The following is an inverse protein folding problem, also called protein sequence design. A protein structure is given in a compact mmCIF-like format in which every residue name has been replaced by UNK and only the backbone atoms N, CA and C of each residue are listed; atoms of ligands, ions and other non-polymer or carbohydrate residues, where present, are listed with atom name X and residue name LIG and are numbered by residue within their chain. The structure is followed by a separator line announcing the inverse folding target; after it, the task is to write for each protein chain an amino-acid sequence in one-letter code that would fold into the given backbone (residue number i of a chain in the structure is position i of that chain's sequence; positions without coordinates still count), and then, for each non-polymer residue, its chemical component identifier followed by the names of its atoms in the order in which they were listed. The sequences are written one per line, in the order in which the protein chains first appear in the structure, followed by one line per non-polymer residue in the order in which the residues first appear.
data_IF_097189578575
#
_entry.id   IF_097189578575
#
_cell.length_a   1.000
_cell.length_b   1.000
_cell.length_c   1.000
_cell.angle_alpha   90.00
_cell.angle_beta   90.00
_cell.angle_gamma   90.00
#
_symmetry.space_group_name_H-M   'P 1'
#
loop_
_entity.id
_entity.type
_entity.pdbx_description
1 polymer ?
#
# COMPACT_ATOMS: atom_id res chain seq x y z
N UNK A 1 -16.48 40.13 30.19
CA UNK A 1 -17.12 39.27 29.62
C UNK A 1 -15.85 37.99 29.08
N UNK A 2 -15.91 36.63 29.61
CA UNK A 2 -14.80 35.91 29.31
C UNK A 2 -14.52 35.60 27.89
N UNK A 3 -13.68 34.84 27.71
CA UNK A 3 -13.66 34.57 26.35
C UNK A 3 -14.39 33.89 25.51
N UNK A 4 -14.65 33.92 24.92
CA UNK A 4 -15.21 33.16 23.80
C UNK A 4 -14.64 32.12 23.35
N UNK A 5 -13.79 31.01 23.67
CA UNK A 5 -13.09 29.99 22.93
C UNK A 5 -13.83 29.62 21.54
N UNK A 6 -13.13 30.41 20.34
CA UNK A 6 -13.23 29.95 19.05
C UNK A 6 -13.65 28.33 18.98
N UNK A 7 -14.72 27.63 19.27
CA UNK A 7 -15.12 26.55 18.64
C UNK A 7 -14.27 25.86 17.14
N UNK A 8 -13.72 25.20 17.20
CA UNK A 8 -12.89 25.01 15.89
C UNK A 8 -14.14 24.07 15.18
N UNK A 9 -14.37 23.94 13.83
CA UNK A 9 -15.33 23.09 13.52
C UNK A 9 -14.94 21.69 13.49
N UNK A 10 -15.95 21.18 14.20
CA UNK A 10 -16.09 19.82 14.48
C UNK A 10 -15.74 18.37 13.33
N UNK A 11 -14.96 18.13 13.43
CA UNK A 11 -14.57 17.05 12.59
C UNK A 11 -15.20 15.86 13.07
N UNK A 12 -15.61 14.62 12.74
CA UNK A 12 -15.58 13.48 13.75
C UNK A 12 -14.38 13.12 13.15
N UNK A 13 -13.45 12.56 14.44
CA UNK A 13 -12.17 11.69 14.13
C UNK A 13 -12.49 10.52 14.32
N UNK A 14 -12.38 9.36 13.72
CA UNK A 14 -12.35 7.54 14.05
C UNK A 14 -11.13 7.75 15.12
N UNK A 15 -11.26 6.80 15.84
CA UNK A 15 -9.96 6.54 16.44
C UNK A 15 -9.68 4.79 17.05
N UNK A 16 -8.74 4.42 17.01
CA UNK A 16 -8.22 3.18 17.18
C UNK A 16 -8.14 3.31 18.67
N UNK A 17 -8.53 2.67 19.61
CA UNK A 17 -7.76 2.07 20.99
C UNK A 17 -7.67 1.13 21.25
N UNK A 18 -6.15 0.62 21.49
CA UNK A 18 -5.80 -0.38 21.67
C UNK A 18 -4.71 -0.72 23.21
N UNK A 19 -5.15 -1.42 24.37
CA UNK A 19 -5.25 -1.80 25.43
C UNK A 19 -3.60 -2.25 25.06
N UNK A 20 -2.85 -1.47 26.32
CA UNK A 20 -1.62 -2.60 26.40
C UNK A 20 -1.34 -3.49 27.86
N UNK A 21 -0.48 -4.38 28.45
CA UNK A 21 -0.99 -5.02 29.30
C UNK A 21 -0.36 -3.96 30.39
N UNK A 22 0.32 -2.94 30.61
CA UNK A 22 0.28 -2.09 31.69
C UNK A 22 -0.77 -1.20 32.02
N UNK A 23 -2.00 -1.82 31.47
CA UNK A 23 -3.46 -1.12 31.92
C UNK A 23 -3.19 0.11 30.76
N UNK A 24 -2.45 0.47 30.25
CA UNK A 24 -2.76 1.82 29.65
C UNK A 24 -3.33 1.86 27.91
N UNK A 25 -3.44 2.73 27.04
CA UNK A 25 -3.92 2.09 25.77
C UNK A 25 -3.52 3.18 25.02
N UNK A 26 -3.30 2.94 23.53
CA UNK A 26 -2.21 3.44 22.86
C UNK A 26 -3.65 3.73 21.91
N UNK A 27 -3.35 5.30 21.92
CA UNK A 27 -4.93 5.80 20.77
C UNK A 27 -4.08 6.20 19.27
N UNK A 28 -5.37 5.59 18.16
CA UNK A 28 -4.38 6.07 16.77
C UNK A 28 -5.60 6.57 15.88
N UNK A 29 -4.98 7.81 15.46
CA UNK A 29 -6.09 8.16 14.28
C UNK A 29 -6.55 7.21 13.03
N UNK A 30 -7.61 7.01 12.35
CA UNK A 30 -7.99 6.01 11.73
C UNK A 30 -7.35 6.52 10.09
N UNK A 31 -7.24 6.83 9.86
CA UNK A 31 -6.42 6.41 8.11
C UNK A 31 -6.89 6.46 7.32
N UNK A 32 -7.46 4.78 6.88
CA UNK A 32 -8.13 4.07 6.42
C UNK A 32 -9.07 2.79 6.87
N UNK A 33 -10.05 2.83 6.16
CA UNK A 33 -10.95 1.18 6.67
C UNK A 33 -11.30 0.61 4.80
N UNK A 34 -10.39 -0.62 4.51
CA UNK A 34 -11.21 -1.22 4.13
C UNK A 34 -12.16 -2.69 4.39
N UNK A 35 -12.41 -3.54 3.38
CA UNK A 35 -13.19 -4.52 3.73
C UNK A 35 -12.41 -5.67 4.63
N UNK A 36 -11.66 -5.62 4.70
CA UNK A 36 -10.61 -6.55 5.25
C UNK A 36 -10.00 -6.34 6.52
N UNK A 37 -9.46 -4.87 6.48
CA UNK A 37 -8.90 -4.31 7.93
C UNK A 37 -9.01 -3.10 7.66
N UNK A 38 -8.38 -2.42 8.97
CA UNK A 38 -8.72 -0.88 9.43
C UNK A 38 -6.83 -0.24 10.00
N UNK A 39 -7.02 0.79 9.35
CA UNK A 39 -5.70 1.32 9.15
C UNK A 39 -5.21 2.21 9.99
N UNK A 40 -5.02 2.74 11.51
CA UNK A 40 -4.72 3.71 12.23
C UNK A 40 -3.12 4.04 12.44
N UNK A 41 -2.85 5.38 12.30
CA UNK A 41 -1.38 5.68 12.87
C UNK A 41 -1.23 6.71 14.35
N UNK A 42 -0.51 6.52 15.31
CA UNK A 42 -0.01 7.76 16.09
C UNK A 42 1.15 8.39 15.42
N UNK A 43 1.71 9.30 16.03
CA UNK A 43 3.22 9.75 16.03
C UNK A 43 3.93 9.01 16.11
N UNK A 44 3.68 7.67 16.73
CA UNK A 44 4.97 6.89 16.80
C UNK A 44 4.58 5.56 16.31
N UNK A 45 3.86 4.75 15.99
CA UNK A 45 3.43 3.65 15.15
C UNK A 45 2.34 3.67 14.85
N UNK A 46 2.38 2.62 14.20
CA UNK A 46 0.46 2.38 13.14
C UNK A 46 0.64 1.08 12.83
N UNK A 47 -1.06 0.93 12.94
CA UNK A 47 -1.37 -0.65 12.91
C UNK A 47 -2.21 -0.73 12.27
N UNK A 48 -2.35 -2.09 11.60
CA UNK A 48 -3.26 -2.73 10.75
C UNK A 48 -4.10 -3.47 11.40
N UNK A 49 -5.20 -3.67 11.72
CA UNK A 49 -5.77 -4.56 12.24
C UNK A 49 -7.37 -5.37 12.10
N UNK A 50 -7.65 -6.49 11.36
CA UNK A 50 -8.70 -7.09 11.04
C UNK A 50 -9.76 -6.89 11.40
N UNK A 51 -10.58 -6.76 10.24
CA UNK A 51 -12.33 -6.32 10.77
C UNK A 51 -12.94 -7.38 11.73
N UNK A 52 -12.50 -8.73 12.22
CA UNK A 52 -12.55 -9.26 13.13
C UNK A 52 -12.37 -9.26 14.34
N UNK A 53 -11.38 -8.21 14.39
CA UNK A 53 -10.41 -8.00 16.05
C UNK A 53 -11.26 -7.04 17.04
N UNK A 54 -11.51 -6.19 15.76
CA UNK A 54 -12.09 -5.11 16.62
C UNK A 54 -13.42 -4.83 16.96
N UNK A 55 -14.11 -4.29 18.29
CA UNK A 55 -15.40 -3.78 18.52
C UNK A 55 -15.78 -2.31 17.77
N UNK A 56 -16.59 -2.05 16.84
CA UNK A 56 -16.64 -0.67 16.64
C UNK A 56 -17.56 0.20 17.86
N UNK A 57 -17.40 1.11 17.73
CA UNK A 57 -18.32 1.93 19.12
C UNK A 57 -18.57 3.32 18.05
N UNK A 58 -19.61 3.75 17.93
CA UNK A 58 -20.22 4.87 16.87
C UNK A 58 -20.46 6.07 18.70
N UNK A 59 -19.78 6.93 18.29
CA UNK A 59 -20.20 8.18 19.25
C UNK A 59 -20.95 9.10 18.46
N UNK A 60 -21.13 10.53 19.26
CA UNK A 60 -21.50 11.68 18.75
C UNK A 60 -20.24 12.18 18.26
N UNK A 61 -18.76 11.74 18.17
CA UNK A 61 -17.83 12.61 18.02
C UNK A 61 -16.97 11.92 16.75
N UNK A 62 -17.46 10.56 16.54
CA UNK A 62 -17.00 9.97 15.24
C UNK A 62 -16.97 8.18 15.82
N UNK A 63 -16.19 7.12 15.27
CA UNK A 63 -16.30 5.80 15.35
C UNK A 63 -14.80 5.52 16.15
N UNK A 64 -14.82 5.18 17.53
CA UNK A 64 -13.85 3.88 18.13
C UNK A 64 -13.94 3.01 18.22
N UNK A 65 -13.06 2.40 17.41
CA UNK A 65 -12.50 0.96 17.27
C UNK A 65 -11.67 0.24 18.29
N UNK A 66 -12.38 -0.45 19.15
CA UNK A 66 -11.57 -0.71 20.51
C UNK A 66 -11.11 -2.78 20.13
N UNK A 67 -9.71 -2.94 19.81
CA UNK A 67 -9.30 -3.91 19.76
C UNK A 67 -9.01 -4.57 21.25
N UNK A 68 -9.89 -5.62 20.92
CA UNK A 68 -9.88 -6.23 22.38
C UNK A 68 -8.26 -7.33 22.49
N UNK A 69 -7.43 -6.64 24.10
CA UNK A 69 -6.54 -7.39 23.68
C UNK A 69 -6.26 -8.74 24.52
N UNK A 70 -6.07 -10.20 23.21
CA UNK A 70 -5.57 -10.81 24.21
C UNK A 70 -4.03 -10.08 24.13
N UNK A 71 -3.08 -10.60 25.17
CA UNK A 71 -1.90 -10.17 25.67
C UNK A 71 -0.79 -10.35 24.70
N UNK A 72 -0.57 -10.84 23.82
CA UNK A 72 0.31 -10.51 22.67
C UNK A 72 -0.01 -10.14 21.50
N UNK A 73 -1.83 -9.66 21.44
CA UNK A 73 -1.65 -9.15 19.88
C UNK A 73 -1.82 -7.86 19.18
N UNK A 74 -1.23 -6.97 20.23
CA UNK A 74 -0.73 -5.58 19.74
C UNK A 74 0.35 -5.85 19.16
N UNK A 75 1.46 -6.72 19.55
CA UNK A 75 3.16 -7.37 19.24
C UNK A 75 2.97 -7.07 17.97
N UNK A 76 2.21 -8.93 17.42
CA UNK A 76 1.69 -8.68 16.05
C UNK A 76 0.97 -8.08 15.50
N UNK A 77 0.38 -7.21 15.80
CA UNK A 77 -0.26 -6.38 14.79
C UNK A 77 0.59 -5.24 14.53
N UNK A 78 1.41 -4.67 15.36
CA UNK A 78 2.45 -3.88 14.76
C UNK A 78 3.79 -4.89 14.10
N UNK A 79 4.11 -5.87 14.15
CA UNK A 79 4.76 -7.06 13.38
C UNK A 79 4.16 -7.16 11.79
N UNK A 80 2.68 -7.25 11.83
CA UNK A 80 2.35 -7.42 10.65
C UNK A 80 2.12 -6.35 9.65
N UNK A 81 2.38 -5.29 10.44
CA UNK A 81 2.16 -3.37 9.88
C UNK A 81 4.07 -2.93 9.36
N UNK A 82 4.69 -3.82 9.97
CA UNK A 82 5.76 -3.44 9.33
C UNK A 82 6.37 -4.51 8.26
N UNK A 83 5.81 -5.64 8.62
CA UNK A 83 6.11 -6.40 7.17
C UNK A 83 4.79 -6.47 5.85
N UNK A 84 3.96 -5.92 6.26
CA UNK A 84 2.96 -5.10 4.91
C UNK A 84 3.85 -4.07 4.32
N UNK A 85 4.64 -3.02 5.25
CA UNK A 85 5.39 -2.12 4.41
C UNK A 85 6.75 -2.98 3.91
N UNK A 86 7.13 -3.20 4.75
CA UNK A 86 8.77 -4.21 4.04
C UNK A 86 7.91 -4.67 2.71
N UNK A 87 7.40 -5.47 2.47
CA UNK A 87 6.48 -5.95 0.77
C UNK A 87 6.37 -4.79 0.07
N UNK A 88 5.74 -3.89 0.60
CA UNK A 88 5.07 -2.99 -0.48
C UNK A 88 6.94 -1.95 -0.63
N UNK A 89 7.13 -1.81 0.04
CA UNK A 89 8.77 -1.20 -0.58
C UNK A 89 9.34 -2.35 -1.65
N UNK A 90 9.53 -3.66 -1.24
CA UNK A 90 10.21 -4.68 -1.86
C UNK A 90 9.19 -4.96 -3.68
N UNK A 91 8.43 -4.45 -3.28
CA UNK A 91 7.06 -4.78 -4.75
C UNK A 91 7.77 -3.17 -5.60
N UNK A 92 7.64 -2.09 -4.46
CA UNK A 92 8.28 -1.06 -5.51
C UNK A 92 9.56 -1.37 -6.10
N UNK A 93 10.46 -1.81 -5.48
CA UNK A 93 12.14 -1.97 -5.76
C UNK A 93 11.96 -2.96 -6.65
N UNK A 94 11.71 -3.98 -7.02
CA UNK A 94 11.28 -4.98 -8.08
C UNK A 94 10.67 -4.38 -9.13
N UNK A 95 9.67 -3.45 -9.06
CA UNK A 95 9.37 -2.44 -10.47
C UNK A 95 10.07 -2.33 -11.00
N UNK A 96 11.20 -1.27 -10.13
CA UNK A 96 12.48 -0.77 -11.41
C UNK A 96 13.35 -1.84 -11.95
N UNK A 97 13.05 -2.51 -12.74
CA UNK A 97 14.00 -3.23 -13.51
C UNK A 97 12.98 -4.51 -14.36
N UNK A 98 12.14 -3.69 -15.27
CA UNK A 98 12.49 -4.69 -16.68
C UNK A 98 14.23 -4.27 -17.19
N UNK A 99 14.52 -6.07 -16.95
CA UNK A 99 15.85 -5.76 -18.03
C UNK A 99 15.59 -4.88 -19.57
N UNK A 100 16.44 -4.16 -19.69
CA UNK A 100 16.05 -3.79 -21.11
C UNK A 100 15.81 -4.79 -22.25
N UNK A 101 14.92 -5.00 -22.91
CA UNK A 101 14.62 -5.79 -24.08
C UNK A 101 15.75 -5.64 -24.50
N UNK A 102 16.36 -6.58 -25.33
CA UNK A 102 17.58 -6.41 -25.90
C UNK A 102 16.75 -6.18 -26.87
N UNK A 103 16.95 -4.86 -27.67
CA UNK A 103 16.49 -4.23 -28.86
C UNK A 103 16.73 -5.37 -29.43
N UNK A 104 16.18 -6.19 -30.21
CA UNK A 104 16.25 -6.92 -31.74
C UNK A 104 16.32 -5.67 -32.60
N UNK A 105 17.20 -5.33 -32.64
CA UNK A 105 17.35 -4.74 -33.92
C UNK A 105 16.69 -5.92 -34.78
N UNK A 106 15.84 -5.31 -36.18
CA UNK A 106 14.96 -5.87 -36.47
C UNK A 106 16.15 -6.86 -37.61
N UNK A 107 17.12 -7.08 -37.79
CA UNK A 107 17.98 -8.20 -38.32
C UNK A 107 17.66 -8.36 -39.46
N UNK A 108 16.82 -9.33 -38.78
CA UNK A 108 15.60 -10.37 -39.91
C UNK A 108 14.68 -9.63 -40.92
N UNK A 109 14.61 -8.45 -40.56
CA UNK A 109 13.83 -7.31 -41.40
C UNK A 109 14.86 -7.25 -42.16
N UNK A 110 16.22 -6.85 -42.11
CA UNK A 110 17.26 -6.13 -42.87
C UNK A 110 17.72 -7.64 -44.12
N UNK A 111 17.86 -8.78 -43.19
CA UNK A 111 17.93 -9.90 -43.70
C UNK A 111 17.22 -10.06 -44.84
N UNK A 112 15.89 -10.43 -44.61
CA UNK A 112 14.68 -10.61 -45.62
C UNK A 112 14.71 -9.92 -46.97
N UNK A 113 14.82 -8.11 -46.84
CA UNK A 113 15.13 -7.58 -47.85
C UNK A 113 16.14 -8.10 -48.84
N UNK A 114 17.49 -7.95 -48.17
CA UNK A 114 18.66 -8.28 -49.03
C UNK A 114 18.59 -9.57 -49.49
N UNK A 115 18.12 -10.66 -49.11
CA UNK A 115 17.50 -12.02 -49.99
C UNK A 115 16.86 -11.32 -51.36
N UNK A 116 16.06 -10.79 -50.67
CA UNK A 116 14.91 -10.09 -52.20
C UNK A 116 15.51 -9.78 -52.89
N UNK A 117 16.05 -8.89 -52.35
CA UNK A 117 16.80 -7.76 -53.77
C UNK A 117 18.12 -8.91 -54.53
N UNK A 118 18.69 -9.73 -53.28
CA UNK A 118 19.64 -10.46 -54.62
C UNK A 118 19.04 -11.43 -55.73
N UNK A 119 18.04 -11.86 -55.13
CA UNK A 119 16.98 -12.95 -55.91
C UNK A 119 16.30 -12.29 -57.27
N UNK A 120 15.98 -10.80 -56.96
CA UNK A 120 15.76 -10.04 -58.16
C UNK A 120 16.89 -9.94 -58.89
N UNK A 121 18.06 -9.06 -58.63
CA UNK A 121 19.26 -9.23 -59.10
C UNK A 121 19.52 -10.17 -60.48
N UNK A 122 20.13 -11.45 -59.59
CA UNK A 122 20.08 -12.27 -60.10
C UNK A 122 18.96 -13.05 -61.40
N UNK A 123 17.31 -12.73 -61.31
CA UNK A 123 16.34 -12.79 -62.35
C UNK A 123 16.86 -12.20 -63.41
N UNK A 124 17.06 -10.69 -63.23
CA UNK A 124 17.39 -9.35 -63.88
C UNK A 124 18.70 -9.57 -64.70
N UNK A 125 19.49 -10.03 -64.21
CA UNK A 125 20.66 -10.76 -65.20
C UNK A 125 20.67 -12.05 -66.19
N UNK A 126 20.15 -12.89 -65.38
CA UNK A 126 19.46 -14.54 -66.19
C UNK A 126 18.00 -13.87 -67.13
N UNK A 127 17.59 -12.72 -67.35
CA UNK A 127 17.24 -12.39 -68.52
C UNK A 127 17.82 -11.26 -69.71
#
# INVERSE_FOLDING_TARGET
MLFAAKQEPYEPQDTLMIFKEDGTADLAAVTEINDERLYAENSVTSYSVPVGDYKAFTGRKGRIFLCGAELDAASDYQRIAALERSTVLRQITHFQGDPPIPSSKPIGRYILIGVAVMIFLIILKAV
#
